data_IF_150640234815
#
_entry.id   IF_150640234815
#
_cell.length_a   1.000
_cell.length_b   1.000
_cell.length_c   1.000
_cell.angle_alpha   90.00
_cell.angle_beta   90.00
_cell.angle_gamma   90.00
#
_symmetry.space_group_name_H-M   'P 1'
#
loop_
_entity.id
_entity.type
_entity.pdbx_description
1 polymer ?
#
# COMPACT_ATOMS: atom_id res chain seq x y z
N UNK A 1 2.29 17.68 18.82
CA UNK A 1 2.36 15.74 18.90
C UNK A 1 3.71 15.09 18.54
N UNK A 2 4.30 14.20 19.10
CA UNK A 2 5.14 13.82 18.40
C UNK A 2 4.99 12.31 17.62
N UNK A 3 5.27 12.54 16.24
CA UNK A 3 4.90 11.44 15.49
C UNK A 3 5.71 10.28 15.77
N UNK A 4 5.16 8.94 15.99
CA UNK A 4 5.76 7.43 15.95
C UNK A 4 6.09 7.16 14.85
N UNK A 5 7.04 7.14 14.02
CA UNK A 5 7.77 6.89 13.34
C UNK A 5 7.89 5.41 13.00
N UNK A 6 8.42 4.43 14.35
CA UNK A 6 8.05 3.39 13.90
C UNK A 6 6.56 2.49 13.61
N UNK A 7 5.87 2.80 15.00
CA UNK A 7 4.11 2.34 14.35
C UNK A 7 3.44 2.49 12.88
N UNK A 8 4.11 4.19 12.61
CA UNK A 8 3.54 4.31 11.11
C UNK A 8 4.28 3.70 9.89
N UNK A 9 5.43 3.24 10.34
CA UNK A 9 6.31 1.83 9.68
C UNK A 9 5.39 0.41 10.03
N UNK A 10 5.28 0.14 10.89
CA UNK A 10 5.07 -1.21 11.15
C UNK A 10 3.16 -1.23 10.55
N UNK A 11 2.34 -0.01 10.59
CA UNK A 11 1.34 0.26 10.25
C UNK A 11 1.04 -0.58 8.87
N UNK A 12 1.73 0.29 7.88
CA UNK A 12 2.29 0.10 6.36
C UNK A 12 2.43 -1.51 6.21
N UNK A 13 2.98 -1.84 7.10
CA UNK A 13 3.79 -3.17 7.05
C UNK A 13 2.27 -4.09 7.37
N UNK A 14 1.89 -3.85 8.02
CA UNK A 14 0.17 -4.54 8.10
C UNK A 14 -0.50 -4.41 6.83
N UNK A 15 -0.99 -3.02 6.63
CA UNK A 15 -1.36 -2.45 5.78
C UNK A 15 -1.14 -3.28 3.82
N UNK A 16 0.16 -3.48 3.62
CA UNK A 16 0.33 -4.12 2.71
C UNK A 16 0.00 -5.71 2.85
N UNK A 17 0.09 -6.18 3.61
CA UNK A 17 -0.65 -7.53 4.06
C UNK A 17 -1.77 -7.97 3.84
N UNK A 18 -2.71 -6.98 4.61
CA UNK A 18 -3.77 -6.63 4.27
C UNK A 18 -4.58 -6.15 2.94
N UNK A 19 -3.96 -5.58 2.35
CA UNK A 19 -4.38 -5.58 0.96
C UNK A 19 -3.65 -6.28 0.08
N UNK A 20 -3.02 -7.49 0.09
CA UNK A 20 -2.53 -8.07 -0.24
C UNK A 20 -3.78 -9.63 -0.33
N UNK A 21 -4.40 -9.56 0.95
CA UNK A 21 -5.26 -10.15 1.11
C UNK A 21 -6.88 -9.92 0.32
N UNK A 22 -7.00 -9.06 0.40
CA UNK A 22 -7.98 -8.17 -0.31
C UNK A 22 -7.97 -8.40 -1.90
N UNK A 23 -6.83 -8.45 -2.28
CA UNK A 23 -6.76 -8.64 -3.61
C UNK A 23 -6.61 -9.94 -4.39
N UNK A 24 -6.17 -10.77 -3.15
CA UNK A 24 -5.91 -12.25 -3.30
C UNK A 24 -7.34 -13.47 -3.26
N UNK A 25 -8.13 -12.60 -2.23
CA UNK A 25 -9.12 -13.02 -2.18
C UNK A 25 -10.37 -12.83 -2.77
N UNK A 26 -10.20 -11.06 -3.24
CA UNK A 26 -11.43 -10.53 -3.44
C UNK A 26 -12.29 -10.85 -2.51
N UNK A 27 -12.03 -10.25 -1.25
CA UNK A 27 -12.47 -10.07 0.39
C UNK A 27 -12.89 -8.94 0.83
N UNK A 28 -14.25 -8.60 1.07
CA UNK A 28 -14.51 -7.29 1.94
C UNK A 28 -13.41 -7.46 2.87
N UNK A 29 -13.16 -5.83 2.74
CA UNK A 29 -12.09 -5.25 3.72
C UNK A 29 -12.66 -5.33 5.06
N UNK A 30 -13.57 -4.66 5.49
CA UNK A 30 -14.44 -4.73 6.98
C UNK A 30 -14.00 -6.35 7.81
N UNK A 31 -14.15 -7.13 6.49
CA UNK A 31 -13.53 -8.49 7.43
C UNK A 31 -12.15 -8.90 7.60
N UNK A 32 -11.41 -8.08 6.57
CA UNK A 32 -10.11 -8.41 6.84
C UNK A 32 -9.10 -7.93 7.93
N UNK A 33 -9.61 -6.79 8.45
CA UNK A 33 -10.25 -5.55 8.97
C UNK A 33 -10.14 -6.53 10.47
N UNK A 34 -11.12 -7.35 10.87
CA UNK A 34 -11.91 -7.63 11.61
C UNK A 34 -10.68 -8.84 12.06
N UNK A 35 -10.39 -9.31 11.23
CA UNK A 35 -9.34 -10.66 11.53
C UNK A 35 -7.62 -9.82 11.77
N UNK A 36 -7.44 -8.74 11.40
CA UNK A 36 -5.83 -8.14 11.88
C UNK A 36 -6.23 -7.83 12.94
N UNK A 37 -7.11 -7.08 13.64
CA UNK A 37 -7.00 -6.66 14.76
C UNK A 37 -7.42 -7.55 15.57
N UNK A 38 -8.06 -8.76 15.71
CA UNK A 38 -7.10 -9.73 16.27
C UNK A 38 -5.67 -10.76 16.45
N UNK A 39 -5.70 -10.32 15.66
CA UNK A 39 -4.03 -10.84 15.38
C UNK A 39 -2.91 -10.00 15.88
N UNK A 40 -3.23 -8.10 15.96
CA UNK A 40 -2.24 -7.54 16.20
C UNK A 40 -2.71 -6.51 17.34
N UNK A 41 -4.02 -7.29 18.08
CA UNK A 41 -4.79 -6.61 19.49
C UNK A 41 -3.49 -5.99 20.22
N UNK A 42 -2.17 -6.56 20.40
CA UNK A 42 -1.20 -5.96 21.50
C UNK A 42 0.25 -5.26 20.86
N UNK A 43 -0.11 -5.10 19.36
CA UNK A 43 1.13 -3.86 18.71
C UNK A 43 0.04 -2.73 18.91
N UNK A 44 1.02 -1.31 18.58
CA UNK A 44 1.12 -0.28 19.29
C UNK A 44 1.13 0.58 17.79
N UNK A 45 -0.07 0.35 17.28
CA UNK A 45 -0.53 0.58 16.03
C UNK A 45 -1.84 1.03 16.08
N UNK A 46 -1.76 2.29 15.28
CA UNK A 46 -3.35 2.84 14.87
C UNK A 46 -4.52 2.38 13.99
N UNK A 47 -5.51 1.16 14.79
CA UNK A 47 -6.03 0.82 14.07
C UNK A 47 -7.51 1.43 13.47
N UNK A 48 -7.41 2.67 13.80
CA UNK A 48 -8.79 3.76 12.86
C UNK A 48 -7.69 3.97 11.68
N UNK A 49 -6.63 4.16 11.71
CA UNK A 49 -6.22 4.66 10.75
C UNK A 49 -5.87 3.29 9.23
N UNK A 50 -5.61 2.16 10.38
CA UNK A 50 -5.87 1.18 9.29
C UNK A 50 -7.08 0.41 8.61
N UNK A 51 -8.13 0.82 9.55
CA UNK A 51 -9.17 0.78 8.90
C UNK A 51 -9.55 1.77 7.67
N UNK A 52 -9.71 3.10 8.05
CA UNK A 52 -9.62 3.82 6.82
C UNK A 52 -8.84 3.48 5.65
N UNK A 53 -7.49 3.85 5.80
CA UNK A 53 -6.77 3.17 4.83
C UNK A 53 -7.20 1.81 3.93
N UNK A 54 -7.59 1.07 4.37
CA UNK A 54 -8.04 -0.35 3.91
C UNK A 54 -9.49 0.18 3.13
N UNK A 55 -10.27 0.82 3.61
CA UNK A 55 -11.85 1.13 3.11
C UNK A 55 -11.14 2.01 1.95
N UNK A 56 -10.15 3.04 2.19
CA UNK A 56 -10.38 4.01 1.39
C UNK A 56 -9.10 3.21 -0.33
N UNK A 57 -8.88 2.10 0.20
CA UNK A 57 -8.25 0.90 -1.12
C UNK A 57 -9.34 0.82 -1.66
N UNK A 58 -10.20 0.10 -1.04
CA UNK A 58 -11.42 -0.58 -1.47
C UNK A 58 -12.41 0.33 -2.81
N UNK A 59 -12.57 1.47 -1.98
CA UNK A 59 -13.60 2.44 -2.27
C UNK A 59 -13.02 3.11 -3.70
N UNK A 60 -11.58 3.26 -3.84
CA UNK A 60 -11.03 3.87 -4.99
C UNK A 60 -9.96 3.01 -6.01
N UNK A 61 -10.36 1.37 -5.55
CA UNK A 61 -9.61 0.92 -6.51
C UNK A 61 -9.61 0.81 -7.58
N UNK A 62 -10.44 1.59 -8.32
CA UNK A 62 -10.60 1.61 -10.06
C UNK A 62 -10.15 3.09 -10.48
N UNK A 63 -9.63 3.71 -9.11
CA UNK A 63 -8.63 5.02 -9.45
C UNK A 63 -7.90 4.94 -9.13
N UNK A 64 -7.28 4.01 -8.49
CA UNK A 64 -6.26 3.38 -8.56
C UNK A 64 -5.28 2.58 -9.73
N UNK A 65 -6.28 1.89 -10.41
CA UNK A 65 -5.79 0.95 -11.45
C UNK A 65 -6.11 1.97 -12.22
N UNK A 66 -6.45 2.56 -12.79
CA UNK A 66 -6.39 3.90 -14.03
C UNK A 66 -5.61 5.11 -13.28
N UNK A 67 -4.82 5.13 -12.38
CA UNK A 67 -3.76 6.14 -12.54
C UNK A 67 -2.41 4.87 -12.19
N UNK A 68 -2.41 3.76 -11.92
CA UNK A 68 -1.46 3.06 -12.78
C UNK A 68 -1.02 3.06 -13.72
N UNK A 69 -2.23 2.51 -14.86
CA UNK A 69 -2.58 2.28 -16.67
C UNK A 69 -2.10 3.19 -16.98
N UNK A 70 -2.26 4.74 -16.33
CA UNK A 70 -1.13 5.88 -16.97
C UNK A 70 0.11 5.59 -17.29
N UNK A 71 0.60 5.25 -16.44
CA UNK A 71 2.18 4.96 -15.99
C UNK A 71 2.58 4.16 -17.47
N UNK A 72 1.47 3.58 -18.34
CA UNK A 72 1.77 2.76 -19.26
C UNK A 72 2.67 1.26 -19.17
N UNK A 73 3.28 1.18 -17.78
CA UNK A 73 3.49 0.16 -17.76
C UNK A 73 2.36 -1.61 -17.41
N UNK A 74 2.94 -2.51 -18.51
CA UNK A 74 2.47 -3.30 -18.33
C UNK A 74 2.38 -4.51 -16.44
N UNK A 75 1.70 -3.91 -15.99
CA UNK A 75 1.19 -4.41 -14.38
C UNK A 75 0.89 -5.59 -14.27
N UNK A 76 -0.01 -6.35 -15.76
CA UNK A 76 -0.01 -7.70 -15.64
C UNK A 76 1.13 -8.86 -15.38
N UNK A 77 1.82 -8.70 -15.78
CA UNK A 77 3.07 -9.38 -14.84
C UNK A 77 3.46 -9.26 -13.59
N UNK A 78 3.53 -8.48 -12.99
CA UNK A 78 3.98 -8.30 -11.29
C UNK A 78 2.81 -8.91 -10.52
N UNK A 79 3.95 -8.97 -9.37
CA UNK A 79 3.22 -9.78 -8.44
C UNK A 79 2.40 -9.29 -7.58
N UNK A 80 1.54 -9.99 -7.04
CA UNK A 80 0.54 -10.17 -6.29
C UNK A 80 0.87 -8.85 -4.82
N UNK A 81 2.08 -9.40 -4.41
CA UNK A 81 2.61 -8.57 -3.66
C UNK A 81 2.89 -6.89 -3.78
N UNK A 82 3.57 -7.17 -5.13
CA UNK A 82 3.57 -5.48 -5.68
C UNK A 82 2.83 -4.94 -6.03
N UNK A 83 1.93 -5.59 -6.67
CA UNK A 83 0.78 -4.59 -6.76
C UNK A 83 -0.29 -4.39 -5.50
N UNK A 84 -0.07 -4.93 -4.38
CA UNK A 84 0.04 -4.38 -2.99
C UNK A 84 0.16 -3.30 -2.30
N UNK A 85 1.33 -3.25 -2.68
CA UNK A 85 2.58 -2.00 -2.50
C UNK A 85 2.27 -0.95 -3.29
N UNK A 86 2.02 -1.10 -4.58
CA UNK A 86 1.27 0.08 -5.54
C UNK A 86 0.21 0.38 -4.95
N UNK A 87 -0.45 -0.43 -4.42
CA UNK A 87 -2.02 -0.01 -4.31
C UNK A 87 -1.86 1.16 -3.09
N UNK A 88 -1.32 0.82 -1.89
CA UNK A 88 -0.66 1.67 -0.62
C UNK A 88 0.18 2.83 -0.95
N UNK A 89 0.82 2.68 -1.68
CA UNK A 89 1.76 3.65 -2.45
C UNK A 89 0.27 5.28 -2.86
N UNK A 90 -0.02 4.56 -4.28
CA UNK A 90 -0.98 5.14 -4.62
C UNK A 90 -2.07 5.96 -4.10
N UNK A 91 -2.63 5.28 -3.21
CA UNK A 91 -3.77 5.87 -2.09
C UNK A 91 -3.25 6.81 -1.43
N UNK A 92 -1.97 6.79 -0.99
CA UNK A 92 -0.86 8.14 -0.54
C UNK A 92 -1.20 9.12 -1.33
N UNK A 93 -0.27 8.87 -2.71
CA UNK A 93 -0.32 9.80 -3.83
C UNK A 93 -1.24 10.65 -4.18
N UNK A 94 -2.54 9.94 -4.05
CA UNK A 94 -4.13 10.41 -4.56
C UNK A 94 -4.92 11.18 -3.55
N UNK A 95 -4.96 10.10 -2.33
CA UNK A 95 -6.07 10.99 -1.27
C UNK A 95 -5.39 11.24 0.37
N UNK A 96 -3.57 10.96 0.06
CA UNK A 96 -3.21 10.90 1.45
C UNK A 96 -1.73 12.35 1.25
N UNK A 97 -1.36 12.78 2.39
CA UNK A 97 -0.83 13.84 2.81
C UNK A 97 0.46 13.73 2.67
N UNK A 98 1.08 12.73 2.79
CA UNK A 98 2.79 12.37 2.48
C UNK A 98 3.31 12.85 1.61
N UNK A 99 4.36 13.57 1.69
CA UNK A 99 5.68 13.83 0.65
C UNK A 99 5.78 12.95 -0.53
N UNK A 100 5.45 13.05 -1.82
CA UNK A 100 6.26 11.81 -2.72
C UNK A 100 7.18 11.60 -2.15
N UNK A 101 8.31 11.92 -2.18
CA UNK A 101 9.83 10.97 -1.99
C UNK A 101 9.63 10.13 -0.54
N UNK A 102 8.57 10.78 0.57
CA UNK A 102 8.58 9.72 1.54
C UNK A 102 7.70 8.65 0.89
N UNK A 103 6.61 8.72 0.10
CA UNK A 103 6.28 7.39 -0.55
C UNK A 103 6.81 6.57 -1.05
N UNK A 104 7.58 7.37 -2.23
CA UNK A 104 8.58 6.48 -3.01
C UNK A 104 9.95 5.74 -2.61
N UNK A 105 9.83 5.96 -0.92
CA UNK A 105 11.13 5.65 0.07
C UNK A 105 10.18 4.40 0.50
N UNK A 106 9.30 4.96 1.04
CA UNK A 106 8.20 3.56 1.96
C UNK A 106 8.08 2.40 0.72
N UNK A 107 7.28 2.91 -0.21
CA UNK A 107 7.26 1.55 -1.35
C UNK A 107 8.86 0.83 -1.76
N UNK A 108 9.92 1.27 -1.45
CA UNK A 108 10.87 0.74 -1.75
C UNK A 108 11.67 0.06 -0.88
N UNK A 109 11.15 0.10 0.40
CA UNK A 109 11.28 -0.21 1.49
C UNK A 109 10.11 -1.83 2.23
N UNK A 110 9.17 -1.35 1.60
CA UNK A 110 8.48 -2.80 1.68
C UNK A 110 8.56 -3.89 0.52
N UNK A 111 8.60 -3.21 -0.67
CA UNK A 111 8.97 -3.79 -1.74
C UNK A 111 10.45 -4.93 -1.36
N UNK A 112 11.65 -4.15 -0.56
CA UNK A 112 12.87 -4.94 -0.22
C UNK A 112 12.21 -5.71 1.12
N UNK A 113 11.39 -5.74 1.58
CA UNK A 113 10.82 -6.42 2.79
C UNK A 113 10.14 -7.27 2.50
N UNK A 114 9.10 -7.29 1.58
CA UNK A 114 8.02 -8.19 1.45
C UNK A 114 8.11 -9.43 -0.09
N UNK A 115 8.77 -8.61 -1.12
CA UNK A 115 9.02 -8.53 -2.19
C UNK A 115 10.39 -9.02 -3.27
N UNK A 116 10.75 -9.46 -4.26
CA UNK A 116 11.93 -9.83 -4.99
C UNK A 116 12.89 -9.03 -4.74
N UNK A 117 14.32 -8.70 -4.56
CA UNK A 117 15.06 -8.15 -4.63
C UNK A 117 15.39 -7.12 -5.61
N UNK A 118 14.45 -7.41 -6.80
CA UNK A 118 15.07 -6.33 -7.59
C UNK A 118 13.18 -5.32 -8.00
N UNK A 119 12.20 -6.25 -7.53
CA UNK A 119 11.27 -5.67 -7.93
C UNK A 119 10.77 -3.96 -7.41
N UNK A 120 11.83 -3.43 -6.65
CA UNK A 120 11.91 -2.00 -6.23
C UNK A 120 12.39 -0.94 -7.38
N UNK A 121 12.90 -1.56 -8.43
CA UNK A 121 13.38 -1.13 -9.52
C UNK A 121 12.30 -0.28 -10.41
N UNK A 122 11.52 -1.24 -10.39
CA UNK A 122 10.09 -1.62 -10.86
C UNK A 122 9.32 -0.74 -10.25
N UNK A 123 8.66 -1.07 -9.22
CA UNK A 123 7.60 0.04 -8.60
C UNK A 123 8.13 1.48 -8.27
N UNK A 124 9.69 2.15 -8.08
CA UNK A 124 10.05 3.25 -8.10
C UNK A 124 10.13 3.64 -9.20
N UNK A 125 10.47 2.91 -10.70
CA UNK A 125 9.68 3.37 -12.07
C UNK A 125 8.56 4.01 -12.08
N UNK A 126 6.95 3.05 -11.72
CA UNK A 126 5.95 3.32 -11.81
C UNK A 126 5.76 4.77 -10.87
N UNK A 127 5.95 4.20 -9.99
CA UNK A 127 5.54 5.37 -9.30
C UNK A 127 6.05 7.06 -9.54
N UNK A 128 7.08 7.09 -10.05
CA UNK A 128 7.81 8.07 -10.59
C UNK A 128 7.36 8.96 -11.84
N UNK A 129 6.65 8.05 -12.79
CA UNK A 129 5.88 8.36 -14.00
C UNK A 129 5.09 8.55 -13.90
N UNK A 130 4.37 8.12 -12.86
CA UNK A 130 3.19 8.99 -12.32
C UNK A 130 3.45 10.32 -11.92
N UNK A 131 4.07 10.85 -11.02
CA UNK A 131 4.24 11.91 -10.19
C UNK A 131 4.67 12.52 -11.44
N UNK A 132 5.35 12.44 -12.64
CA UNK A 132 5.83 13.34 -13.18
C UNK A 132 4.65 13.55 -14.80
N UNK A 133 3.54 12.96 -14.32
CA UNK A 133 2.47 13.03 -15.46
C UNK A 133 1.96 14.60 -15.07
#
# INVERSE_FOLDING_TARGET
MKINFKAAKKLREILVQAVYQFLFNNQDTSEIYDQFVKEHQNKKIDLEILNSKLRSIELNSQKIDQAIDKTDFDISKIDLIDKAILYVAFEEIIFGELDHPVVIDEAIRLSKKFSNPDSFKFLNAIIDKYIKL
#
